data_IF_127813546172
#
_entry.id   IF_127813546172
#
_cell.length_a   1.000
_cell.length_b   1.000
_cell.length_c   1.000
_cell.angle_alpha   90.00
_cell.angle_beta   90.00
_cell.angle_gamma   90.00
#
_symmetry.space_group_name_H-M   'P 1'
#
loop_
_entity.id
_entity.type
_entity.pdbx_description
1 polymer ?
#
# COMPACT_ATOMS: atom_id res chain seq x y z
N UNK A 1 -15.75 4.21 0.37
CA UNK A 1 -16.03 5.76 -0.73
C UNK A 1 -15.50 4.64 -2.16
N UNK A 2 -16.13 4.93 -3.01
CA UNK A 2 -15.80 4.19 -3.99
C UNK A 2 -15.03 5.05 -4.81
N UNK A 3 -14.06 4.55 -5.56
CA UNK A 3 -13.48 5.18 -6.39
C UNK A 3 -12.99 5.13 -7.97
N UNK A 4 -13.02 5.84 -8.86
CA UNK A 4 -13.15 5.49 -10.18
C UNK A 4 -12.61 6.92 -10.63
N UNK A 5 -11.86 6.54 -11.87
CA UNK A 5 -10.88 7.77 -12.85
C UNK A 5 -11.90 7.08 -14.82
N UNK A 6 -11.56 8.34 -15.27
CA UNK A 6 -12.07 8.36 -16.91
C UNK A 6 -11.11 7.20 -17.50
N UNK A 7 -11.94 6.87 -18.04
CA UNK A 7 -11.36 5.55 -19.16
C UNK A 7 -9.68 6.20 -19.62
N UNK A 8 -9.88 6.97 -20.27
CA UNK A 8 -8.95 7.89 -21.02
C UNK A 8 -9.08 9.57 -20.74
N UNK A 9 -8.09 10.53 -20.99
CA UNK A 9 -7.92 11.49 -20.82
C UNK A 9 -8.29 12.25 -22.00
N UNK A 10 -9.22 13.75 -21.94
CA UNK A 10 -9.43 14.33 -22.72
C UNK A 10 -9.20 15.82 -22.79
N UNK A 11 -8.09 15.85 -24.14
CA UNK A 11 -7.11 17.36 -23.63
C UNK A 11 -6.15 16.92 -22.71
N UNK A 12 -5.45 16.35 -22.28
CA UNK A 12 -4.80 15.86 -21.17
C UNK A 12 -5.30 16.06 -19.80
N UNK A 13 -6.54 16.16 -19.49
CA UNK A 13 -6.94 16.24 -18.05
C UNK A 13 -8.39 14.99 -18.39
N UNK A 14 -8.27 14.45 -16.90
CA UNK A 14 -9.23 13.49 -16.65
C UNK A 14 -9.89 13.62 -15.52
N UNK A 15 -10.86 12.78 -15.14
CA UNK A 15 -11.50 12.62 -13.86
C UNK A 15 -11.53 11.70 -13.15
N UNK A 16 -11.11 11.69 -11.60
CA UNK A 16 -11.12 10.95 -10.44
C UNK A 16 -11.85 11.10 -9.77
N UNK A 17 -13.19 10.69 -9.63
CA UNK A 17 -14.46 10.24 -8.95
C UNK A 17 -14.50 9.30 -7.91
N UNK A 18 -15.47 10.21 -6.71
CA UNK A 18 -15.59 9.85 -5.22
C UNK A 18 -16.45 9.58 -4.64
N UNK A 19 -17.42 8.25 -4.81
CA UNK A 19 -18.67 8.21 -5.06
C UNK A 19 -19.15 7.57 -3.09
N UNK A 20 -20.58 8.07 -2.55
CA UNK A 20 -20.91 7.58 -1.73
C UNK A 20 -22.11 7.71 -1.87
N UNK A 21 -22.02 5.96 -1.95
CA UNK A 21 -23.62 5.49 -2.93
C UNK A 21 -24.92 5.48 -1.29
N UNK A 22 -24.21 6.21 -0.11
CA UNK A 22 -25.21 5.88 0.96
C UNK A 22 -24.85 7.48 1.95
N UNK A 23 -24.91 8.28 1.19
CA UNK A 23 -24.81 9.55 2.42
C UNK A 23 -26.08 10.01 2.52
N UNK A 24 -26.61 9.97 4.04
CA UNK A 24 -27.87 10.44 4.68
C UNK A 24 -27.55 11.65 5.02
N UNK A 25 -28.77 12.63 4.91
CA UNK A 25 -29.78 12.94 5.77
C UNK A 25 -30.45 12.90 6.31
N UNK A 26 -30.39 13.49 7.74
CA UNK A 26 -31.51 13.33 9.09
C UNK A 26 -31.71 14.85 9.30
N UNK A 27 -33.16 15.29 9.42
CA UNK A 27 -33.81 16.57 9.30
C UNK A 27 -34.28 16.20 11.07
N UNK A 28 -33.56 16.35 12.27
CA UNK A 28 -34.24 16.25 13.65
C UNK A 28 -35.03 17.24 14.04
N UNK A 29 -35.24 18.26 13.27
CA UNK A 29 -36.14 19.73 13.80
C UNK A 29 -37.82 19.29 13.08
N UNK A 30 -38.74 19.78 13.70
CA UNK A 30 -39.79 19.85 13.82
C UNK A 30 -40.63 20.35 12.52
N UNK A 31 -39.48 21.33 11.70
CA UNK A 31 -40.05 21.52 10.53
C UNK A 31 -39.35 21.06 9.55
N UNK A 32 -39.40 21.69 7.96
CA UNK A 32 -39.09 20.75 6.77
C UNK A 32 -38.03 21.42 6.36
N UNK A 33 -36.32 21.26 6.13
CA UNK A 33 -34.80 21.68 6.11
C UNK A 33 -35.29 21.63 4.56
N UNK A 34 -34.48 22.46 3.92
CA UNK A 34 -33.92 22.21 2.44
C UNK A 34 -32.50 22.77 2.49
N UNK A 35 -31.50 21.63 1.73
CA UNK A 35 -30.45 21.69 1.49
C UNK A 35 -30.47 22.98 0.09
N UNK A 36 -29.74 24.11 0.81
CA UNK A 36 -29.61 25.27 -0.39
C UNK A 36 -28.15 25.42 -0.61
N UNK A 37 -27.34 24.53 0.14
CA UNK A 37 -25.71 24.58 -0.64
C UNK A 37 -25.26 23.57 -0.65
N UNK A 38 -24.42 22.79 -1.45
CA UNK A 38 -23.48 21.56 -1.30
C UNK A 38 -22.93 21.49 -2.01
N UNK A 39 -20.87 21.61 -1.03
CA UNK A 39 -20.13 21.80 -2.29
C UNK A 39 -19.58 20.95 -1.46
N UNK A 40 -18.09 20.61 -2.13
CA UNK A 40 -17.06 19.82 -2.29
C UNK A 40 -15.45 20.68 -1.87
N UNK A 41 -14.90 20.21 -1.31
CA UNK A 41 -13.07 20.79 -1.17
C UNK A 41 -12.14 19.45 -0.99
N UNK A 42 -10.99 19.06 -1.55
CA UNK A 42 -10.40 18.03 -1.18
C UNK A 42 -9.10 19.44 -0.42
N UNK A 43 -8.13 18.60 0.32
CA UNK A 43 -6.83 18.95 1.01
C UNK A 43 -5.89 18.22 -0.43
N UNK A 44 -4.52 19.29 -0.90
CA UNK A 44 -4.13 19.17 -1.87
C UNK A 44 -2.47 18.71 -0.58
N UNK A 45 -1.38 18.60 -1.38
CA UNK A 45 0.06 18.55 -1.06
C UNK A 45 0.16 19.62 -0.40
N UNK A 46 -0.15 20.65 -0.61
CA UNK A 46 0.69 22.18 0.36
C UNK A 46 -0.67 22.25 1.29
N UNK A 47 -1.57 20.94 1.88
CA UNK A 47 -2.28 21.73 3.08
C UNK A 47 -3.13 22.39 2.60
N UNK A 48 -3.54 23.04 1.56
CA UNK A 48 -4.83 24.07 0.88
C UNK A 48 -6.11 22.91 0.73
N UNK A 49 -7.15 23.34 0.78
CA UNK A 49 -8.87 23.11 0.44
C UNK A 49 -9.02 23.66 -0.77
N UNK A 50 -8.78 22.96 -1.85
CA UNK A 50 -9.09 23.38 -3.32
C UNK A 50 -10.22 22.66 -3.82
N UNK A 51 -11.58 23.78 -4.41
CA UNK A 51 -12.99 23.79 -4.14
C UNK A 51 -12.73 21.90 -5.62
N UNK A 52 -13.54 21.01 -5.38
CA UNK A 52 -14.05 20.23 -6.68
C UNK A 52 -15.71 19.96 -6.94
N UNK A 53 -15.81 19.42 -7.77
CA UNK A 53 -17.09 19.41 -8.62
C UNK A 53 -17.53 17.88 -7.87
N UNK A 54 -19.28 18.50 -6.90
CA UNK A 54 -19.68 17.58 -6.42
C UNK A 54 -21.35 17.45 -7.70
N UNK A 55 -21.52 15.89 -7.70
CA UNK A 55 -22.72 15.74 -8.53
C UNK A 55 -24.03 14.85 -7.42
N UNK A 56 -25.25 14.99 -7.17
CA UNK A 56 -26.04 14.45 -6.60
C UNK A 56 -27.01 13.50 -7.54
N UNK A 57 -27.72 12.57 -6.83
CA UNK A 57 -28.84 12.28 -7.81
C UNK A 57 -29.97 12.55 -7.58
N UNK A 58 -30.25 13.51 -7.16
CA UNK A 58 -31.35 14.28 -6.21
C UNK A 58 -31.36 15.68 -7.73
N UNK A 59 -32.25 15.33 -8.62
CA UNK A 59 -32.80 16.51 -9.85
C UNK A 59 -33.05 17.60 -9.11
N UNK A 60 -33.42 17.84 -7.83
CA UNK A 60 -33.57 19.41 -7.86
C UNK A 60 -32.99 20.17 -7.07
N UNK A 61 -32.46 21.51 -7.94
CA UNK A 61 -31.34 22.56 -6.92
C UNK A 61 -31.64 22.56 -5.43
N UNK A 62 -32.83 22.33 -4.89
CA UNK A 62 -32.65 21.97 -3.55
C UNK A 62 -33.32 20.86 -3.11
N UNK A 63 -32.45 20.00 -2.04
CA UNK A 63 -33.01 18.95 -1.40
C UNK A 63 -34.03 19.29 -0.08
N UNK A 64 -35.18 18.76 -0.12
CA UNK A 64 -36.10 19.14 0.97
C UNK A 64 -36.23 17.84 1.50
N UNK A 65 -36.22 17.86 2.81
CA UNK A 65 -36.14 16.96 4.15
C UNK A 65 -37.52 16.96 4.79
N UNK A 66 -37.99 16.40 4.73
CA UNK A 66 -39.69 16.40 5.89
C UNK A 66 -38.81 16.45 7.32
N UNK A 67 -39.66 17.07 8.00
CA UNK A 67 -39.21 16.50 9.43
C UNK A 67 -39.50 15.17 10.00
N UNK A 68 -37.96 14.83 10.93
CA UNK A 68 -37.89 13.62 11.46
C UNK A 68 -38.31 12.53 10.26
N UNK A 69 -37.55 12.79 9.03
CA UNK A 69 -36.99 12.19 7.97
C UNK A 69 -35.87 12.00 7.69
N UNK A 70 -35.65 10.73 7.11
CA UNK A 70 -34.32 11.04 6.53
C UNK A 70 -34.05 10.95 4.85
N UNK A 71 -33.12 11.49 4.35
CA UNK A 71 -32.94 11.06 2.54
C UNK A 71 -32.11 10.83 3.02
N UNK A 72 -31.53 9.63 1.63
CA UNK A 72 -30.84 8.69 0.97
C UNK A 72 -30.31 9.61 -0.27
N UNK A 73 -29.04 10.24 0.13
CA UNK A 73 -28.44 10.77 -1.36
C UNK A 73 -27.10 9.91 -2.10
N UNK A 74 -27.05 9.60 -2.99
CA UNK A 74 -25.53 9.72 -3.83
C UNK A 74 -24.83 10.68 -3.98
N UNK A 75 -23.91 10.86 -3.74
CA UNK A 75 -23.13 11.97 -3.47
C UNK A 75 -21.67 11.31 -4.66
N UNK A 76 -21.25 12.07 -5.73
CA UNK A 76 -20.13 11.87 -6.40
C UNK A 76 -19.15 13.17 -6.41
N UNK A 77 -18.06 12.82 -5.54
CA UNK A 77 -17.17 14.34 -5.65
C UNK A 77 -16.14 13.90 -6.77
N UNK A 78 -15.98 15.03 -8.16
CA UNK A 78 -14.76 14.69 -8.54
C UNK A 78 -13.65 16.14 -8.42
N UNK A 79 -12.57 15.17 -9.10
CA UNK A 79 -11.25 15.79 -9.36
C UNK A 79 -11.00 15.95 -10.28
N UNK A 80 -10.88 16.98 -11.10
CA UNK A 80 -9.94 17.07 -12.76
C UNK A 80 -8.75 17.21 -12.28
N UNK A 81 -8.12 16.50 -12.88
CA UNK A 81 -6.57 16.09 -13.21
C UNK A 81 -5.55 16.34 -14.50
N UNK A 82 -4.92 17.33 -14.78
CA UNK A 82 -3.50 16.97 -15.87
C UNK A 82 -3.30 16.18 -15.77
N UNK A 83 -2.99 15.31 -16.68
CA UNK A 83 -2.08 13.53 -17.12
C UNK A 83 -3.30 12.73 -17.58
N UNK A 84 -2.55 11.35 -17.66
CA UNK A 84 -3.39 10.29 -17.83
C UNK A 84 -3.92 9.23 -16.81
N UNK A 85 -5.22 8.99 -16.84
CA UNK A 85 -5.89 7.88 -16.22
C UNK A 85 -4.68 6.50 -15.68
N UNK A 86 -5.55 5.82 -14.83
CA UNK A 86 -4.77 4.64 -14.86
C UNK A 86 -4.91 3.47 -15.69
N UNK A 87 -4.09 2.89 -16.12
CA UNK A 87 -4.00 1.55 -17.04
C UNK A 87 -4.93 0.39 -17.19
N UNK A 88 -5.43 0.20 -16.18
CA UNK A 88 -6.33 -0.90 -16.08
C UNK A 88 -7.41 -0.46 -15.04
N UNK A 89 -8.44 -1.33 -14.79
CA UNK A 89 -9.55 -0.92 -13.81
C UNK A 89 -8.89 -0.71 -12.48
N UNK A 90 -7.83 -1.67 -12.00
CA UNK A 90 -6.93 -1.57 -10.69
C UNK A 90 -6.92 -0.20 -10.04
N UNK A 91 -5.90 0.03 -10.94
CA UNK A 91 -5.70 1.68 -11.33
C UNK A 91 -6.51 2.48 -10.72
N UNK A 92 -7.83 2.23 -11.92
CA UNK A 92 -8.49 3.48 -12.16
C UNK A 92 -9.42 3.52 -10.90
N UNK A 93 -9.88 2.18 -9.91
CA UNK A 93 -10.19 2.47 -8.78
C UNK A 93 -9.87 2.85 -7.33
N UNK A 94 -8.85 3.90 -8.28
CA UNK A 94 -8.01 4.57 -6.91
C UNK A 94 -7.72 5.86 -6.69
N UNK A 95 -7.63 6.62 -5.84
CA UNK A 95 -6.82 7.84 -5.94
C UNK A 95 -5.86 8.25 -7.02
N UNK A 96 -5.53 9.11 -7.70
CA UNK A 96 -4.09 8.91 -8.91
C UNK A 96 -3.44 9.36 -7.61
N UNK A 97 -2.10 9.23 -8.35
CA UNK A 97 -1.05 9.38 -7.29
C UNK A 97 -0.89 10.73 -7.94
N UNK A 98 -1.46 11.90 -8.49
CA UNK A 98 -1.36 13.64 -8.26
C UNK A 98 -1.68 13.66 -7.27
N UNK A 99 -3.15 13.16 -6.41
CA UNK A 99 -3.53 13.61 -4.97
C UNK A 99 -2.85 12.85 -3.48
N UNK A 100 -2.87 13.84 -2.91
CA UNK A 100 -2.21 13.04 -1.29
C UNK A 100 -2.94 11.80 -1.15
N UNK A 101 -2.43 10.87 -0.29
CA UNK A 101 -1.98 10.59 0.81
C UNK A 101 -2.15 10.30 1.74
N UNK A 102 -3.23 9.81 2.93
CA UNK A 102 -4.62 9.83 2.64
C UNK A 102 -5.26 11.15 2.21
N UNK A 103 -6.11 10.93 1.16
CA UNK A 103 -6.59 12.42 0.16
C UNK A 103 -8.20 12.17 1.37
N UNK A 104 -7.71 13.73 1.88
CA UNK A 104 -9.36 14.44 2.29
C UNK A 104 -9.72 14.72 1.79
N UNK A 105 -11.33 14.65 1.82
CA UNK A 105 -12.38 15.48 0.96
C UNK A 105 -13.53 15.65 2.22
N UNK A 106 -13.96 17.35 1.88
CA UNK A 106 -14.26 17.50 2.59
C UNK A 106 -15.73 18.30 2.15
N UNK A 107 -16.94 17.97 2.67
CA UNK A 107 -18.21 17.77 1.96
C UNK A 107 -18.40 19.56 2.94
N UNK A 108 -19.60 20.50 2.28
CA UNK A 108 -19.72 21.83 3.00
C UNK A 108 -21.33 21.71 2.64
N UNK A 109 -22.20 21.88 3.80
CA UNK A 109 -23.80 22.19 3.58
C UNK A 109 -24.25 22.93 4.10
N UNK A 110 -25.30 23.73 3.61
CA UNK A 110 -25.65 24.95 4.31
C UNK A 110 -27.39 24.48 3.62
N UNK A 111 -28.08 25.39 5.15
CA UNK A 111 -29.42 25.17 5.07
C UNK A 111 -30.35 26.28 4.35
N UNK A 112 -31.50 25.64 4.52
CA UNK A 112 -32.49 26.89 3.71
C UNK A 112 -32.53 27.73 5.17
N UNK A 113 -32.24 27.65 6.36
CA UNK A 113 -32.36 28.26 7.80
C UNK A 113 -30.70 28.86 7.92
N UNK A 114 -29.90 28.72 6.96
CA UNK A 114 -28.68 29.54 6.30
C UNK A 114 -27.57 28.51 8.13
N UNK A 115 -27.56 27.75 8.50
CA UNK A 115 -27.10 26.62 8.98
C UNK A 115 -25.94 26.41 8.16
N UNK A 116 -24.32 26.34 8.62
CA UNK A 116 -23.50 25.69 7.94
C UNK A 116 -22.91 24.31 8.86
N UNK A 117 -22.56 23.23 7.98
CA UNK A 117 -21.93 22.28 8.63
C UNK A 117 -20.51 21.63 7.54
N UNK A 118 -19.88 20.84 8.20
CA UNK A 118 -18.71 20.46 7.49
C UNK A 118 -18.90 18.56 8.05
N UNK A 119 -18.36 18.09 6.90
CA UNK A 119 -18.32 16.71 7.11
C UNK A 119 -16.66 16.26 6.43
N UNK A 120 -15.73 15.78 7.19
CA UNK A 120 -14.17 15.87 6.11
C UNK A 120 -14.38 14.09 6.24
N UNK A 121 -14.20 13.82 5.16
CA UNK A 121 -14.12 12.05 4.90
C UNK A 121 -12.59 11.99 4.30
N UNK A 122 -11.63 10.47 4.70
CA UNK A 122 -10.65 9.98 4.61
C UNK A 122 -10.50 9.32 3.79
N UNK A 123 -9.97 9.20 2.19
CA UNK A 123 -9.67 7.81 1.23
C UNK A 123 -8.60 7.34 1.72
N UNK A 124 -8.65 6.23 1.14
CA UNK A 124 -6.75 5.71 1.13
C UNK A 124 -6.85 4.60 0.43
N UNK A 125 -6.26 4.94 -0.39
CA UNK A 125 -5.87 3.85 -1.62
C UNK A 125 -5.78 2.33 -1.12
N UNK A 126 -6.76 1.68 -1.81
CA UNK A 126 -6.41 -0.04 -1.83
C UNK A 126 -5.58 -0.39 -2.38
N UNK A 127 -4.29 -1.39 -1.54
CA UNK A 127 -3.19 -1.77 -2.65
C UNK A 127 -3.36 -2.15 -3.37
N UNK A 128 -2.02 -2.22 -4.33
CA UNK A 128 -2.93 -2.11 -5.82
C UNK A 128 -1.81 -3.61 -5.74
N UNK A 129 -2.39 -5.42 -6.36
CA UNK A 129 -2.25 -6.29 -6.66
C UNK A 129 -0.72 -6.66 -6.23
N UNK A 130 -0.59 -6.36 -4.82
CA UNK A 130 0.46 -6.78 -4.28
C UNK A 130 1.19 -7.72 -4.32
N UNK A 131 2.79 -7.95 -4.89
CA UNK A 131 3.45 -9.07 -4.08
C UNK A 131 2.96 -9.71 -2.64
N UNK A 132 2.43 -10.95 -2.35
CA UNK A 132 1.49 -11.77 -1.43
C UNK A 132 2.58 -13.13 -1.35
N UNK A 133 2.56 -13.65 -0.44
CA UNK A 133 3.42 -14.72 -0.27
C UNK A 133 2.89 -16.30 -1.08
N UNK A 134 1.91 -15.86 -1.31
CA UNK A 134 1.13 -16.97 -1.88
C UNK A 134 1.45 -16.95 -3.60
N UNK A 135 1.07 -15.72 -3.99
CA UNK A 135 1.47 -15.15 -5.58
C UNK A 135 2.70 -15.92 -5.80
N UNK A 136 3.22 -15.44 -4.96
CA UNK A 136 5.24 -15.98 -4.73
C UNK A 136 5.21 -17.03 -4.66
N UNK A 137 4.81 -17.97 -3.58
CA UNK A 137 4.46 -19.37 -3.77
C UNK A 137 4.69 -19.81 -5.12
N UNK A 138 3.11 -19.51 -5.40
CA UNK A 138 3.12 -20.07 -6.50
C UNK A 138 4.22 -19.58 -7.92
N UNK A 139 4.30 -18.45 -8.51
CA UNK A 139 5.16 -18.17 -9.20
C UNK A 139 6.42 -18.81 -9.20
N UNK A 140 7.05 -19.10 -8.01
CA UNK A 140 8.40 -19.75 -7.90
C UNK A 140 8.25 -21.45 -7.72
N UNK A 141 7.17 -21.75 -8.15
CA UNK A 141 6.25 -23.13 -7.57
C UNK A 141 7.12 -23.78 -6.64
N UNK A 142 6.57 -23.31 -5.41
CA UNK A 142 7.63 -23.47 -3.75
C UNK A 142 6.67 -24.38 -3.08
N UNK A 143 7.18 -25.06 -2.37
CA UNK A 143 6.68 -25.93 -1.24
C UNK A 143 6.24 -24.99 0.26
N UNK A 144 5.40 -24.15 0.64
CA UNK A 144 4.75 -23.85 1.82
C UNK A 144 5.73 -24.10 3.15
N UNK A 145 6.22 -24.98 2.92
CA UNK A 145 7.11 -26.12 4.13
C UNK A 145 8.49 -25.50 3.62
N UNK A 146 9.05 -25.07 2.95
CA UNK A 146 10.25 -24.52 2.69
C UNK A 146 10.56 -23.16 2.67
N UNK A 147 9.84 -22.63 3.32
CA UNK A 147 9.23 -20.79 3.30
C UNK A 147 9.79 -20.90 4.71
N UNK A 148 10.85 -19.92 5.05
CA UNK A 148 11.57 -19.56 6.10
C UNK A 148 11.12 -18.22 6.70
N UNK A 149 10.73 -17.40 5.54
CA UNK A 149 10.22 -16.27 5.77
C UNK A 149 9.68 -15.62 4.66
N UNK A 150 9.04 -14.41 5.42
CA UNK A 150 8.30 -13.25 4.06
C UNK A 150 7.80 -12.09 4.31
N UNK A 151 8.91 -11.02 4.01
CA UNK A 151 8.70 -9.45 4.51
C UNK A 151 8.69 -8.97 3.29
N UNK A 152 7.57 -7.76 3.49
CA UNK A 152 7.58 -6.71 2.87
C UNK A 152 7.08 -5.34 3.10
N UNK A 153 7.48 -4.17 2.72
CA UNK A 153 7.04 -2.86 2.61
C UNK A 153 6.67 -2.32 1.44
N UNK A 154 5.58 -1.23 1.62
CA UNK A 154 4.47 -0.53 1.00
C UNK A 154 5.05 0.30 0.65
N UNK A 155 5.39 1.31 -0.68
CA UNK A 155 5.76 2.31 -0.95
C UNK A 155 4.67 2.79 -1.66
N UNK A 156 3.96 3.42 -0.65
CA UNK A 156 2.41 4.12 -1.15
C UNK A 156 2.41 5.77 -2.27
N UNK A 157 3.83 5.74 -2.04
CA UNK A 157 3.83 6.88 -3.13
C UNK A 157 3.96 6.59 -4.81
N UNK A 158 4.49 5.18 -4.96
CA UNK A 158 4.49 4.73 -6.00
C UNK A 158 4.35 3.42 -6.60
N UNK A 159 3.21 3.14 -5.93
CA UNK A 159 2.03 1.54 -5.92
C UNK A 159 3.15 0.44 -5.89
N UNK A 160 4.16 0.56 -6.10
CA UNK A 160 5.32 -0.44 -5.04
C UNK A 160 5.49 -1.81 -4.18
N UNK A 161 5.59 -2.56 -4.13
CA UNK A 161 5.83 -3.67 -2.54
C UNK A 161 6.82 -3.90 -3.15
N UNK A 162 8.03 -3.60 -2.04
CA UNK A 162 9.45 -3.99 -1.83
C UNK A 162 9.29 -5.45 -1.09
N UNK A 163 9.79 -6.31 -1.66
CA UNK A 163 9.75 -7.98 -0.90
C UNK A 163 11.20 -8.41 -0.62
N UNK A 164 11.17 -9.78 0.58
CA UNK A 164 12.24 -10.87 0.74
C UNK A 164 11.60 -11.49 0.96
N UNK A 165 11.84 -12.51 0.23
CA UNK A 165 11.23 -13.94 0.60
C UNK A 165 12.61 -15.02 0.48
N UNK A 166 12.31 -15.45 2.12
CA UNK A 166 13.39 -16.57 2.25
C UNK A 166 12.96 -17.93 2.27
N UNK A 167 13.71 -19.06 1.63
CA UNK A 167 12.97 -20.40 1.12
C UNK A 167 14.32 -21.33 0.87
N UNK A 168 14.18 -22.50 1.47
CA UNK A 168 15.14 -24.02 0.79
C UNK A 168 14.77 -24.27 -0.35
N UNK A 169 15.85 -24.17 -1.53
CA UNK A 169 15.16 -24.68 -2.40
C UNK A 169 14.82 -25.80 -2.61
N UNK A 170 13.59 -26.20 -3.17
CA UNK A 170 13.20 -27.48 -3.88
C UNK A 170 13.89 -29.15 -4.13
N UNK A 171 15.11 -28.72 -4.80
CA UNK A 171 15.60 -29.84 -5.21
C UNK A 171 16.80 -29.91 -4.67
N UNK A 172 17.08 -29.16 -3.69
CA UNK A 172 18.21 -29.14 -2.60
C UNK A 172 18.02 -28.83 -1.84
N UNK A 173 17.56 -29.21 -0.31
CA UNK A 173 17.56 -28.85 1.15
C UNK A 173 19.11 -28.37 1.47
N UNK A 174 20.01 -28.40 0.69
CA UNK A 174 21.53 -27.96 1.35
C UNK A 174 21.51 -26.35 1.03
N UNK A 175 20.58 -25.56 0.67
CA UNK A 175 20.56 -24.15 -0.41
C UNK A 175 19.36 -23.18 0.75
N UNK A 176 19.76 -22.23 1.47
CA UNK A 176 19.03 -20.67 1.16
C UNK A 176 18.68 -20.13 0.34
N UNK A 177 17.73 -19.87 -0.24
CA UNK A 177 17.21 -18.20 -1.51
C UNK A 177 16.75 -17.46 -0.83
N UNK A 178 17.58 -16.49 -1.29
CA UNK A 178 16.66 -15.04 -1.08
C UNK A 178 15.75 -14.57 -2.36
N UNK A 179 14.77 -14.50 -2.96
CA UNK A 179 14.23 -13.71 -3.18
C UNK A 179 13.53 -12.36 -3.06
N UNK A 180 14.73 -11.45 -3.32
CA UNK A 180 14.43 -9.93 -3.30
C UNK A 180 13.31 -9.71 -4.99
N UNK A 181 12.46 -8.68 -4.81
CA UNK A 181 11.69 -8.08 -5.93
C UNK A 181 11.02 -7.00 -5.41
N UNK A 182 10.96 -5.89 -6.49
CA UNK A 182 9.64 -5.03 -6.79
C UNK A 182 8.78 -5.48 -7.74
N UNK A 183 7.38 -5.74 -7.21
CA UNK A 183 6.26 -5.40 -7.86
C UNK A 183 6.16 -6.86 -9.09
N UNK A 184 6.98 -8.03 -8.77
CA UNK A 184 6.90 -9.52 -9.89
C UNK A 184 7.83 -9.18 -11.33
N UNK A 185 7.99 -7.91 -11.50
CA UNK A 185 8.79 -7.65 -12.66
C UNK A 185 10.08 -7.88 -12.34
N UNK A 186 11.11 -7.52 -11.60
CA UNK A 186 12.74 -8.05 -11.40
C UNK A 186 12.75 -8.85 -9.96
N UNK A 187 12.78 -9.66 -10.24
CA UNK A 187 13.57 -10.86 -9.36
C UNK A 187 14.96 -11.15 -9.38
N UNK A 188 15.58 -10.97 -7.66
CA UNK A 188 16.65 -10.96 -7.80
C UNK A 188 17.29 -12.14 -6.42
N UNK A 189 17.48 -13.13 -7.12
CA UNK A 189 17.74 -14.35 -5.85
C UNK A 189 19.11 -15.46 -5.88
N UNK A 190 20.01 -14.57 -4.72
CA UNK A 190 20.78 -15.13 -4.54
C UNK A 190 20.77 -15.90 -3.07
N UNK A 191 21.78 -17.58 -3.39
CA UNK A 191 21.38 -18.27 -2.49
C UNK A 191 22.36 -18.50 -1.79
N UNK A 192 22.39 -19.00 -0.22
CA UNK A 192 23.84 -19.33 0.94
C UNK A 192 23.71 -21.16 0.46
N UNK A 193 25.23 -21.41 -0.07
CA UNK A 193 25.33 -23.07 0.53
C UNK A 193 26.05 -23.03 2.00
N UNK A 194 26.27 -24.08 2.14
CA UNK A 194 27.57 -24.85 3.12
C UNK A 194 28.22 -24.39 3.07
N UNK A 195 29.11 -23.75 2.09
CA UNK A 195 30.27 -22.97 1.69
C UNK A 195 30.25 -21.84 2.24
N UNK A 196 29.30 -21.27 1.80
CA UNK A 196 28.89 -19.44 2.00
C UNK A 196 28.78 -19.63 3.10
N UNK A 197 27.53 -20.01 3.83
CA UNK A 197 27.53 -20.14 5.51
C UNK A 197 28.54 -19.96 6.63
N UNK A 198 29.76 -20.74 5.73
CA UNK A 198 31.03 -21.30 7.01
C UNK A 198 31.86 -20.38 6.48
N UNK A 199 31.77 -19.49 5.32
CA UNK A 199 32.93 -18.55 4.88
C UNK A 199 32.29 -17.49 5.68
N UNK A 200 30.94 -16.58 6.17
CA UNK A 200 30.41 -16.24 6.67
C UNK A 200 30.68 -16.48 8.06
N UNK A 201 30.38 -17.43 8.85
CA UNK A 201 30.79 -17.85 10.20
C UNK A 201 32.40 -17.35 10.70
N UNK A 202 33.18 -18.08 9.50
CA UNK A 202 34.59 -17.50 9.53
C UNK A 202 35.11 -15.97 9.37
N UNK A 203 34.35 -15.15 8.77
CA UNK A 203 34.60 -14.10 8.95
C UNK A 203 34.15 -13.04 10.11
N UNK A 204 32.82 -13.38 10.66
CA UNK A 204 32.37 -12.82 11.66
C UNK A 204 33.43 -12.92 12.93
N UNK A 205 34.13 -14.55 13.08
CA UNK A 205 35.18 -14.96 13.71
C UNK A 205 36.12 -13.96 13.44
N UNK A 206 37.08 -13.75 12.64
CA UNK A 206 38.01 -13.01 12.10
C UNK A 206 37.63 -11.32 12.39
N UNK A 207 36.27 -10.90 12.78
CA UNK A 207 36.12 -9.25 12.32
C UNK A 207 35.43 -9.36 14.13
N UNK A 208 35.34 -10.58 14.97
CA UNK A 208 35.08 -10.53 16.31
C UNK A 208 33.31 -9.61 16.00
N UNK A 209 32.60 -9.65 15.32
CA UNK A 209 31.35 -9.14 15.11
C UNK A 209 30.25 -9.85 14.94
N UNK A 210 29.07 -10.00 16.13
CA UNK A 210 28.07 -10.53 15.94
C UNK A 210 26.67 -10.23 14.77
N UNK A 211 27.50 -9.52 13.87
CA UNK A 211 26.07 -8.93 12.99
C UNK A 211 27.39 -8.60 11.48
N UNK A 212 27.16 -9.09 9.96
CA UNK A 212 27.79 -8.88 8.57
C UNK A 212 26.70 -8.23 8.22
N UNK A 213 26.86 -7.85 7.64
CA UNK A 213 26.42 -7.41 6.12
C UNK A 213 26.48 -8.18 4.89
N UNK A 214 25.30 -8.67 4.24
CA UNK A 214 25.21 -9.92 3.59
C UNK A 214 24.99 -9.57 2.02
N UNK A 215 23.57 -8.41 2.43
CA UNK A 215 22.82 -8.10 1.24
C UNK A 215 22.84 -7.12 1.13
N UNK A 216 23.63 -5.93 0.73
CA UNK A 216 23.78 -4.76 0.30
C UNK A 216 23.51 -4.40 -1.33
N UNK A 217 22.34 -3.70 -1.62
CA UNK A 217 22.49 -3.08 -2.97
C UNK A 217 21.59 -3.87 -4.16
N UNK A 218 20.59 -4.97 -3.37
CA UNK A 218 20.11 -6.14 -4.53
C UNK A 218 19.13 -5.11 -5.02
N UNK A 219 18.37 -3.76 -4.29
CA UNK A 219 18.02 -2.84 -5.12
C UNK A 219 18.19 -1.74 -4.22
N UNK A 220 19.18 -1.21 -4.57
CA UNK A 220 19.46 -0.03 -3.73
C UNK A 220 18.68 1.24 -3.80
N UNK A 221 18.12 1.73 -2.72
CA UNK A 221 18.35 1.86 -1.39
C UNK A 221 17.38 1.08 -0.53
N UNK A 222 16.67 0.27 -0.98
CA UNK A 222 15.63 -0.29 -0.24
C UNK A 222 15.69 -1.68 0.57
N UNK A 223 16.56 -2.30 0.32
CA UNK A 223 17.02 -3.64 0.96
C UNK A 223 18.44 -3.54 1.51
N UNK A 224 18.25 -3.62 2.89
CA UNK A 224 19.23 -3.71 4.11
C UNK A 224 19.30 -5.66 4.68
N UNK A 225 20.39 -6.06 4.66
CA UNK A 225 20.31 -7.52 5.33
C UNK A 225 21.64 -8.23 5.96
N UNK A 226 21.31 -8.12 7.21
CA UNK A 226 22.49 -8.23 8.32
C UNK A 226 22.10 -10.27 8.60
N UNK A 227 23.67 -10.67 8.31
CA UNK A 227 23.48 -12.02 9.44
C UNK A 227 23.42 -12.17 11.14
N UNK A 228 23.16 -12.15 11.35
CA UNK A 228 22.84 -12.37 12.71
C UNK A 228 24.14 -13.47 13.36
N UNK A 229 25.09 -13.76 14.24
CA UNK A 229 25.33 -14.87 14.40
C UNK A 229 25.72 -14.86 16.10
N UNK A 230 25.82 -15.95 16.92
CA UNK A 230 25.79 -16.23 18.49
C UNK A 230 27.39 -15.39 18.79
N UNK A 231 27.79 -16.05 20.44
CA UNK A 231 29.05 -15.81 21.07
C UNK A 231 29.58 -16.79 20.25
N UNK A 232 29.42 -17.22 19.67
CA UNK A 232 30.45 -18.55 19.06
C UNK A 232 30.48 -18.76 17.82
N UNK A 233 29.92 -17.11 16.93
CA UNK A 233 30.32 -17.03 15.40
C UNK A 233 29.15 -18.11 14.75
N UNK A 234 28.62 -18.87 15.29
CA UNK A 234 27.60 -19.64 14.31
C UNK A 234 26.31 -18.66 14.22
N UNK A 235 26.24 -18.95 12.73
CA UNK A 235 24.82 -17.88 11.87
C UNK A 235 23.43 -18.75 12.75
N UNK A 236 22.85 -17.80 13.29
CA UNK A 236 21.43 -18.11 13.88
C UNK A 236 20.53 -17.38 12.79
N UNK A 237 20.19 -16.43 12.58
CA UNK A 237 18.74 -15.63 11.56
C UNK A 237 19.59 -14.39 11.07
N UNK A 238 18.85 -14.03 10.55
CA UNK A 238 19.02 -13.00 9.15
C UNK A 238 18.00 -11.82 9.65
N UNK A 239 18.75 -10.48 10.22
CA UNK A 239 17.76 -9.36 10.07
C UNK A 239 17.40 -8.98 8.86
N UNK A 240 16.64 -8.27 8.31
CA UNK A 240 15.80 -7.61 6.94
C UNK A 240 15.19 -6.59 7.39
N UNK A 241 15.73 -5.61 6.70
CA UNK A 241 15.26 -4.05 6.94
C UNK A 241 14.95 -4.06 4.94
N UNK A 242 13.89 -3.08 5.30
CA UNK A 242 12.98 -2.87 4.03
C UNK A 242 12.51 -1.25 4.80
N UNK A 243 13.28 -0.29 3.63
CA UNK A 243 12.54 0.63 3.78
C UNK A 243 12.52 1.93 2.32
N UNK A 244 11.45 1.78 2.38
CA UNK A 244 10.81 2.66 1.55
C UNK A 244 10.23 4.14 1.36
N UNK A 245 10.02 4.97 0.82
CA UNK A 245 9.74 6.27 0.99
C UNK A 245 8.69 6.82 1.62
N UNK A 246 7.91 5.75 1.94
CA UNK A 246 6.25 6.14 2.61
C UNK A 246 6.79 4.77 4.41
N UNK A 247 6.94 3.64 4.10
CA UNK A 247 7.28 3.00 5.52
C UNK A 247 8.57 2.23 5.91
N UNK A 248 8.77 1.92 6.80
CA UNK A 248 10.13 0.94 7.27
C UNK A 248 9.77 -0.51 7.94
N UNK A 249 10.05 -1.42 7.37
CA UNK A 249 10.08 -2.47 8.02
C UNK A 249 11.06 -3.53 8.20
N UNK A 250 11.40 -3.74 9.72
CA UNK A 250 12.46 -4.68 10.28
C UNK A 250 12.13 -6.09 10.86
N UNK A 251 12.69 -7.03 10.24
CA UNK A 251 11.92 -8.56 10.62
C UNK A 251 13.35 -9.34 10.97
N UNK A 252 13.33 -9.82 11.43
CA UNK A 252 14.59 -11.12 12.02
C UNK A 252 14.04 -12.11 11.54
N UNK A 253 14.40 -13.41 11.11
CA UNK A 253 14.09 -14.56 10.33
C UNK A 253 15.30 -14.77 10.98
N UNK A 254 14.79 -16.29 12.19
CA UNK A 254 15.85 -17.72 12.13
C UNK A 254 15.87 -18.36 11.36
N UNK A 255 17.30 -18.61 11.27
CA UNK A 255 17.68 -19.29 9.88
C UNK A 255 17.89 -20.88 10.54
N UNK A 256 16.73 -22.13 10.41
CA UNK A 256 17.45 -23.22 10.72
C UNK A 256 18.29 -24.14 10.41
N UNK A 257 20.08 -23.24 10.27
CA UNK A 257 21.08 -23.83 9.61
C UNK A 257 21.52 -25.35 9.61
N UNK A 258 20.84 -25.97 10.89
CA UNK A 258 21.08 -27.30 10.87
C UNK A 258 20.42 -28.09 9.47
N UNK A 259 19.69 -28.09 9.10
CA UNK A 259 18.68 -28.40 7.98
C UNK A 259 19.64 -28.51 6.50
N UNK A 260 20.74 -27.60 6.60
CA UNK A 260 21.85 -27.30 5.31
C UNK A 260 23.27 -28.18 5.82
N UNK A 261 23.17 -28.65 6.66
CA UNK A 261 24.31 -29.11 7.20
C UNK A 261 24.08 -30.70 7.67
N UNK A 262 22.57 -31.36 7.36
CA UNK A 262 22.71 -32.43 7.48
C UNK A 262 22.50 -32.99 5.96
N UNK A 263 23.83 -33.88 5.61
CA UNK A 263 23.80 -34.84 4.34
C UNK A 263 22.59 -35.61 4.18
N UNK A 264 21.96 -35.96 2.64
CA UNK A 264 20.97 -36.57 2.32
C UNK A 264 21.83 -37.96 2.41
#
# INVERSE_FOLDING_TARGET
IQCNQDIYAKNGRFMNSFTFPRFIFHNTSSESIGILQLSAEYEDISNKWISCQLITNQDQQLINIDPNKLILCLITIQIQLNGSPGIDNQHRCRAHHLLPQPLKLKINIEDTQMKHASLILEQINQPLNLPTLEKLIDKLNLSQKNILGFISADDCSIEIRYFVLIYYSNDKKSCIIFSFGCDFSSLRSPSWDKKYIKTLEKLAKQEKKSELIVHENVFDPFFYCQALFDHHFRLQAIRVTIKTNTSTTIQIIPLPIKQIFTEP
#
